data_IF_397767323685
#
_entry.id   IF_397767323685
#
_cell.length_a   1.000
_cell.length_b   1.000
_cell.length_c   1.000
_cell.angle_alpha   90.00
_cell.angle_beta   90.00
_cell.angle_gamma   90.00
#
_symmetry.space_group_name_H-M   'P 1'
#
loop_
_entity.id
_entity.type
_entity.pdbx_description
1 polymer ?
#
# COMPACT_ATOMS: atom_id res chain seq x y z
N UNK A 1 42.79 13.23 -6.56
CA UNK A 1 41.58 12.57 -5.29
C UNK A 1 40.17 13.85 -5.66
N UNK A 2 39.34 13.79 -6.35
CA UNK A 2 38.44 14.26 -6.68
C UNK A 2 36.71 13.69 -5.72
N UNK A 3 36.75 14.38 -4.78
CA UNK A 3 35.46 14.18 -3.86
C UNK A 3 34.28 15.08 -4.99
N UNK A 4 33.91 13.67 -5.72
CA UNK A 4 33.01 13.60 -6.43
C UNK A 4 31.53 13.86 -5.57
N UNK A 5 31.74 15.19 -5.06
CA UNK A 5 29.96 15.81 -4.74
C UNK A 5 28.72 15.63 -5.66
N UNK A 6 28.13 14.19 -5.40
CA UNK A 6 26.48 14.20 -6.01
C UNK A 6 25.86 15.84 -6.07
N UNK A 7 25.79 15.73 -7.34
CA UNK A 7 24.78 16.92 -7.83
C UNK A 7 23.39 16.77 -7.37
N UNK A 8 23.06 17.53 -5.89
CA UNK A 8 21.57 17.20 -6.00
C UNK A 8 21.01 17.84 -7.40
N UNK A 9 20.13 16.93 -7.91
CA UNK A 9 19.26 18.17 -8.35
C UNK A 9 17.96 18.64 -7.53
N UNK A 10 18.21 20.17 -7.51
CA UNK A 10 17.77 21.19 -6.94
C UNK A 10 15.85 20.64 -7.32
N UNK A 11 15.96 20.14 -5.23
CA UNK A 11 14.53 19.88 -5.27
C UNK A 11 13.81 18.28 -5.92
N UNK A 12 14.74 17.42 -5.94
CA UNK A 12 14.24 16.42 -6.71
C UNK A 12 13.62 15.99 -6.11
N UNK A 13 11.84 15.91 -6.21
CA UNK A 13 10.96 14.55 -5.77
C UNK A 13 11.13 13.53 -5.99
N UNK A 14 10.99 12.39 -4.98
CA UNK A 14 10.91 10.94 -6.02
C UNK A 14 9.76 10.64 -6.34
N UNK A 15 9.87 9.82 -7.70
CA UNK A 15 9.18 9.67 -8.85
C UNK A 15 9.28 7.93 -8.83
N UNK A 16 8.50 7.41 -8.76
CA UNK A 16 8.21 5.96 -8.49
C UNK A 16 7.03 4.92 -9.29
N UNK A 17 7.41 4.35 -9.55
CA UNK A 17 6.52 2.99 -10.37
C UNK A 17 6.63 1.88 -9.52
N UNK A 18 4.96 2.09 -8.97
CA UNK A 18 3.99 1.56 -7.69
C UNK A 18 4.51 0.12 -8.40
N UNK A 19 4.90 -0.83 -7.13
CA UNK A 19 4.68 -2.32 -7.03
C UNK A 19 4.02 -2.96 -6.80
N UNK A 20 4.02 -2.42 -5.29
CA UNK A 20 3.12 -3.06 -3.90
C UNK A 20 2.92 -1.98 -3.37
N UNK A 21 1.67 -2.14 -2.43
CA UNK A 21 1.30 -0.61 -1.38
C UNK A 21 0.50 -1.38 -0.05
N UNK A 22 1.44 -1.56 0.52
CA UNK A 22 1.12 -2.37 2.06
C UNK A 22 0.91 -0.71 3.56
N UNK A 23 0.03 -1.20 4.36
CA UNK A 23 0.47 -0.39 5.40
C UNK A 23 0.86 -1.22 6.88
N UNK A 24 0.85 -0.46 7.34
CA UNK A 24 1.31 -0.65 9.23
C UNK A 24 0.77 0.12 10.23
N UNK A 25 0.35 -0.26 11.29
CA UNK A 25 0.21 0.26 12.39
C UNK A 25 1.84 1.04 13.34
N UNK A 26 1.73 2.38 13.35
CA UNK A 26 3.19 2.84 13.92
C UNK A 26 2.57 3.99 14.88
N UNK A 27 3.19 4.06 16.15
CA UNK A 27 2.49 5.01 17.55
C UNK A 27 1.06 5.23 17.41
N UNK A 28 0.44 3.61 17.41
CA UNK A 28 -1.05 3.65 16.58
C UNK A 28 -1.70 4.72 15.72
N UNK A 29 -1.00 5.11 14.60
CA UNK A 29 -1.30 5.31 13.58
C UNK A 29 -1.35 4.71 12.23
N UNK A 30 -2.24 4.71 11.48
CA UNK A 30 -1.31 4.31 10.42
C UNK A 30 -0.64 4.86 9.26
N UNK A 31 0.41 4.16 8.89
CA UNK A 31 1.60 4.63 7.72
C UNK A 31 1.29 3.46 6.83
N UNK A 32 1.20 4.06 5.31
CA UNK A 32 1.02 3.52 4.05
C UNK A 32 2.29 3.13 3.67
N UNK A 33 2.75 2.37 3.25
CA UNK A 33 3.81 1.98 2.75
C UNK A 33 3.80 1.60 1.12
N UNK A 34 4.70 2.55 0.14
CA UNK A 34 4.54 2.62 -1.30
C UNK A 34 5.78 2.10 -1.52
N UNK A 35 5.69 0.73 -2.19
CA UNK A 35 7.01 0.05 -2.67
C UNK A 35 6.92 0.21 -4.22
N UNK A 36 7.65 0.50 -4.60
CA UNK A 36 8.27 0.48 -6.03
C UNK A 36 9.55 0.46 -6.64
N UNK A 37 9.84 0.93 -7.85
CA UNK A 37 11.04 1.35 -8.39
C UNK A 37 11.33 3.14 -9.05
N UNK A 38 12.66 3.86 -8.83
CA UNK A 38 12.82 4.48 -9.56
C UNK A 38 13.08 4.68 -11.21
N UNK A 39 13.30 6.21 -12.05
CA UNK A 39 13.61 5.56 -13.20
C UNK A 39 15.01 4.94 -13.56
N UNK A 40 16.04 4.61 -12.76
CA UNK A 40 17.21 4.23 -12.45
C UNK A 40 16.81 2.57 -12.08
N UNK A 41 15.82 2.12 -12.27
CA UNK A 41 15.44 0.91 -11.70
C UNK A 41 15.86 0.30 -10.40
N UNK A 42 16.11 1.67 -9.46
CA UNK A 42 16.44 1.15 -7.99
C UNK A 42 15.08 0.82 -7.31
N UNK A 43 15.45 0.15 -6.31
CA UNK A 43 14.20 -0.01 -5.13
C UNK A 43 13.79 1.02 -4.37
N UNK A 44 13.07 1.69 -4.05
CA UNK A 44 12.33 3.01 -3.47
C UNK A 44 11.12 2.13 -2.65
N UNK A 45 10.94 3.17 -1.42
CA UNK A 45 9.99 3.01 -0.49
C UNK A 45 9.54 4.41 -0.22
N UNK A 46 8.66 4.60 0.08
CA UNK A 46 7.89 5.98 0.52
C UNK A 46 6.96 5.38 1.74
N UNK A 47 7.14 6.40 3.09
CA UNK A 47 6.52 5.81 4.24
C UNK A 47 4.94 6.91 3.90
N UNK A 48 4.05 7.12 4.12
CA UNK A 48 2.88 7.86 3.91
C UNK A 48 2.43 8.17 5.07
N UNK A 49 1.75 9.25 5.72
CA UNK A 49 1.11 9.50 6.45
C UNK A 49 0.46 10.58 6.78
N UNK A 50 -0.82 10.38 7.93
CA UNK A 50 -2.01 11.30 7.82
C UNK A 50 -3.48 10.65 7.13
N UNK A 51 -3.28 9.48 6.05
CA UNK A 51 -4.04 9.13 5.61
C UNK A 51 -5.43 8.40 6.53
N UNK A 52 -6.34 8.70 6.85
CA UNK A 52 -7.07 8.25 7.54
C UNK A 52 -8.44 6.96 7.39
N UNK A 53 -8.77 5.99 8.09
CA UNK A 53 -9.69 5.08 7.40
C UNK A 53 -10.70 5.43 7.72
N UNK A 54 -11.92 5.58 7.10
CA UNK A 54 -13.47 5.01 7.39
C UNK A 54 -14.68 4.82 6.44
N UNK A 55 -15.48 5.09 6.59
CA UNK A 55 -16.68 4.41 5.80
C UNK A 55 -17.83 5.15 6.24
N UNK A 56 -18.94 5.20 5.61
CA UNK A 56 -20.49 5.98 5.20
C UNK A 56 -21.36 5.16 6.28
N UNK A 57 -22.71 5.55 6.72
CA UNK A 57 -23.21 4.77 7.21
C UNK A 57 -24.73 6.30 6.73
N UNK A 58 -25.87 5.47 6.95
CA UNK A 58 -26.80 7.14 7.02
C UNK A 58 -27.14 7.93 8.24
N UNK A 59 -27.41 8.84 7.73
CA UNK A 59 -27.05 10.21 8.72
C UNK A 59 -27.73 10.07 10.10
N UNK A 60 -28.74 9.29 10.23
CA UNK A 60 -29.71 8.97 11.30
C UNK A 60 -29.20 7.60 12.19
N UNK A 61 -28.30 7.01 11.81
CA UNK A 61 -27.48 6.28 12.42
C UNK A 61 -26.89 6.51 14.15
N UNK A 62 -27.23 6.70 15.01
CA UNK A 62 -26.37 7.00 16.05
C UNK A 62 -24.92 5.70 16.76
N UNK A 63 -24.29 6.12 16.77
CA UNK A 63 -22.95 5.57 17.63
C UNK A 63 -22.23 6.54 18.38
N UNK A 64 -21.68 5.89 19.57
CA UNK A 64 -20.78 6.18 20.74
C UNK A 64 -19.53 5.46 20.70
N UNK A 65 -18.25 5.68 19.85
CA UNK A 65 -17.53 4.43 20.19
C UNK A 65 -16.09 5.43 20.38
N UNK A 66 -14.81 4.99 21.25
CA UNK A 66 -13.93 5.32 21.68
C UNK A 66 -13.06 5.30 20.34
N UNK A 67 -13.21 4.44 19.50
CA UNK A 67 -12.28 4.19 18.07
C UNK A 67 -12.92 5.48 17.09
N UNK A 68 -13.84 6.22 17.26
CA UNK A 68 -14.24 6.92 16.30
C UNK A 68 -13.55 8.31 16.61
N UNK A 69 -12.63 8.63 15.42
CA UNK A 69 -12.00 10.06 15.62
C UNK A 69 -13.12 10.94 15.56
N UNK A 70 -13.77 11.26 14.24
CA UNK A 70 -14.52 11.89 13.95
C UNK A 70 -15.85 11.65 12.81
N UNK A 71 -17.13 12.41 13.17
CA UNK A 71 -18.44 12.46 12.48
C UNK A 71 -18.07 13.26 11.10
N UNK A 72 -18.38 13.56 10.04
CA UNK A 72 -18.61 14.50 8.75
C UNK A 72 -19.75 13.86 8.34
N UNK A 73 -20.78 14.85 8.77
CA UNK A 73 -21.84 14.89 7.55
C UNK A 73 -21.98 15.41 6.06
N UNK A 74 -23.33 15.35 6.09
CA UNK A 74 -23.40 16.28 4.12
C UNK A 74 -23.30 15.13 2.90
N UNK A 75 -22.84 13.98 3.05
CA UNK A 75 -22.64 12.77 2.11
C UNK A 75 -24.16 12.04 1.91
N UNK A 76 -23.97 12.00 0.43
CA UNK A 76 -24.95 11.01 -0.35
C UNK A 76 -24.71 9.95 -1.25
N UNK A 77 -25.28 8.98 -0.46
CA UNK A 77 -25.24 7.74 -1.68
C UNK A 77 -25.68 8.10 -3.12
N UNK A 78 -25.02 6.82 -3.84
CA UNK A 78 -25.45 6.41 -4.97
C UNK A 78 -27.00 6.34 -5.18
N UNK A 79 -27.80 6.11 -4.18
CA UNK A 79 -29.02 5.62 -3.62
C UNK A 79 -29.59 7.16 -3.56
N UNK A 80 -29.45 8.29 -3.30
CA UNK A 80 -29.92 9.65 -2.92
C UNK A 80 -29.95 9.61 -1.32
N UNK A 81 -29.50 8.77 -0.67
CA UNK A 81 -29.68 8.53 0.73
C UNK A 81 -28.84 9.57 1.43
N UNK A 82 -29.31 10.38 2.58
CA UNK A 82 -28.40 11.36 3.01
C UNK A 82 -27.60 10.55 3.96
N UNK A 83 -25.94 10.45 4.34
CA UNK A 83 -25.15 9.82 4.95
C UNK A 83 -24.28 10.76 5.47
N UNK A 84 -23.52 9.80 6.99
CA UNK A 84 -22.15 10.66 7.14
C UNK A 84 -21.28 9.90 7.34
N UNK A 85 -20.12 10.03 7.09
CA UNK A 85 -18.79 9.90 6.80
C UNK A 85 -17.84 9.73 8.52
N UNK A 86 -17.65 8.10 8.97
CA UNK A 86 -16.87 7.85 10.24
C UNK A 86 -15.67 7.75 9.88
N UNK A 87 -15.13 8.55 10.28
CA UNK A 87 -13.22 8.56 10.75
C UNK A 87 -13.00 7.74 11.95
N UNK A 88 -12.08 6.78 11.16
CA UNK A 88 -11.72 5.79 12.45
C UNK A 88 -10.35 5.91 12.86
N UNK A 89 -9.47 5.41 14.09
CA UNK A 89 -8.23 5.58 14.42
C UNK A 89 -7.39 4.38 13.39
N UNK A 90 -8.06 3.15 13.56
CA UNK A 90 -7.31 2.37 12.50
C UNK A 90 -8.36 1.31 11.37
N UNK A 91 -7.71 0.92 10.36
CA UNK A 91 -8.72 0.23 9.28
C UNK A 91 -9.24 -1.07 10.34
N UNK A 92 -8.39 -1.90 10.90
CA UNK A 92 -9.10 -2.98 11.62
C UNK A 92 -10.83 -2.71 12.30
N UNK A 93 -10.28 -0.92 12.99
CA UNK A 93 -11.51 -0.36 13.41
C UNK A 93 -13.01 -0.37 12.51
N UNK A 94 -12.65 -0.53 11.57
CA UNK A 94 -14.05 -0.44 10.30
C UNK A 94 -14.32 -1.81 10.14
N UNK A 95 -13.21 -2.75 9.81
CA UNK A 95 -14.61 -3.85 9.93
C UNK A 95 -15.03 -4.44 11.36
N UNK A 96 -14.38 -4.09 12.48
CA UNK A 96 -15.67 -4.23 13.86
C UNK A 96 -16.60 -3.36 13.78
N UNK A 97 -16.46 -2.32 13.37
CA UNK A 97 -17.65 -1.13 13.59
C UNK A 97 -18.80 -1.34 12.62
N UNK A 98 -18.42 -1.53 11.29
CA UNK A 98 -19.12 -1.73 10.09
C UNK A 98 -20.72 -2.43 10.39
N UNK A 99 -20.69 -3.66 11.13
CA UNK A 99 -21.51 -4.39 11.95
C UNK A 99 -22.44 -4.10 12.64
N UNK A 100 -21.98 -3.07 13.39
CA UNK A 100 -22.82 -2.07 14.38
C UNK A 100 -24.12 -1.46 13.92
N UNK A 101 -23.86 -1.02 12.67
CA UNK A 101 -25.11 -0.21 11.89
C UNK A 101 -26.15 -1.02 11.20
N UNK A 102 -27.29 -0.42 10.77
CA UNK A 102 -28.09 -1.50 10.46
C UNK A 102 -27.63 -1.63 8.51
N UNK A 103 -26.45 -0.45 8.37
CA UNK A 103 -26.75 -0.71 7.16
C UNK A 103 -24.89 0.20 7.11
N UNK A 104 -24.05 -0.14 6.82
CA UNK A 104 -22.67 0.38 6.12
C UNK A 104 -22.21 0.53 4.61
N UNK A 105 -21.77 1.25 4.25
CA UNK A 105 -21.41 1.95 2.79
C UNK A 105 -19.92 2.12 3.23
N UNK A 106 -19.28 1.38 1.85
CA UNK A 106 -18.00 1.32 1.31
C UNK A 106 -16.83 0.97 2.49
N UNK A 107 -17.06 0.35 3.43
CA UNK A 107 -16.66 -0.52 4.45
C UNK A 107 -16.18 -1.73 4.21
N UNK A 108 -15.80 -2.25 2.89
CA UNK A 108 -15.66 -3.48 2.85
C UNK A 108 -14.08 -2.83 2.18
N UNK A 109 -14.06 -1.59 1.54
CA UNK A 109 -13.03 -1.10 0.43
C UNK A 109 -11.62 -1.59 1.49
N UNK A 110 -10.61 -2.20 1.00
CA UNK A 110 -9.32 -2.12 1.54
C UNK A 110 -9.07 -1.03 2.17
N UNK A 111 -8.05 -0.71 3.36
CA UNK A 111 -7.37 0.52 3.40
C UNK A 111 -6.29 1.34 2.33
N UNK A 112 -5.20 0.51 2.11
CA UNK A 112 -4.43 0.51 1.15
C UNK A 112 -5.32 0.98 -0.76
N UNK A 113 -6.25 0.24 -0.89
CA UNK A 113 -6.56 0.66 -1.86
C UNK A 113 -7.69 1.66 -1.76
N UNK A 114 -8.48 2.16 -0.80
CA UNK A 114 -8.99 3.49 -0.51
C UNK A 114 -7.89 4.20 -0.74
N UNK A 115 -6.79 4.41 -0.32
CA UNK A 115 -6.25 5.38 -0.05
C UNK A 115 -5.54 5.65 -1.50
N UNK A 116 -5.71 4.41 -2.19
CA UNK A 116 -5.07 5.01 -3.52
C UNK A 116 -6.14 5.67 -4.83
N UNK A 117 -7.37 4.52 -3.99
CA UNK A 117 -8.34 5.76 -4.83
C UNK A 117 -8.83 7.28 -4.61
N UNK A 118 -8.53 7.65 -3.21
CA UNK A 118 -8.81 8.67 -2.80
C UNK A 118 -7.79 9.75 -3.35
N UNK A 119 -6.65 9.40 -3.70
CA UNK A 119 -5.27 9.77 -3.61
C UNK A 119 -5.17 10.05 -5.34
N UNK A 120 -6.18 9.58 -6.35
CA UNK A 120 -6.16 9.47 -7.51
C UNK A 120 -4.89 8.92 -7.95
N UNK A 121 -4.14 7.44 -6.98
CA UNK A 121 -2.64 7.56 -7.69
C UNK A 121 -3.22 6.08 -8.47
N UNK A 122 -2.27 5.42 -9.52
CA UNK A 122 -2.67 4.23 -10.41
C UNK A 122 -1.31 3.88 -10.63
N UNK A 123 -0.37 4.26 -11.32
CA UNK A 123 0.73 3.06 -11.23
C UNK A 123 2.01 4.00 -11.36
N UNK A 124 2.04 5.72 -10.86
CA UNK A 124 3.08 6.43 -10.32
C UNK A 124 2.71 7.39 -9.17
N UNK A 125 3.78 7.52 -8.59
CA UNK A 125 3.93 8.62 -7.51
C UNK A 125 5.13 9.62 -7.89
N UNK A 126 4.69 10.36 -7.06
CA UNK A 126 5.63 11.96 -6.97
C UNK A 126 5.87 11.84 -5.41
N UNK A 127 6.77 12.32 -4.47
CA UNK A 127 6.55 12.53 -3.33
C UNK A 127 7.61 13.20 -3.09
N UNK A 128 7.61 14.21 -2.05
CA UNK A 128 8.83 15.34 -1.49
C UNK A 128 10.25 14.46 -0.70
N UNK A 129 9.97 13.42 -0.14
CA UNK A 129 10.81 12.98 0.13
C UNK A 129 10.16 10.90 0.69
N UNK A 130 10.82 10.56 0.87
CA UNK A 130 10.51 8.73 1.54
C UNK A 130 9.92 8.73 2.75
N UNK A 131 9.55 9.86 3.51
CA UNK A 131 8.22 10.12 4.31
C UNK A 131 7.77 11.31 4.41
N UNK A 132 6.43 11.09 3.97
CA UNK A 132 5.61 12.50 3.41
C UNK A 132 4.26 12.27 3.81
N UNK A 133 3.16 13.79 3.99
CA UNK A 133 2.27 13.17 4.17
C UNK A 133 1.18 13.17 2.92
N UNK A 134 0.28 12.37 2.99
CA UNK A 134 -0.65 11.69 1.80
C UNK A 134 -1.17 12.59 1.00
N UNK A 135 -1.17 14.07 1.55
CA UNK A 135 -1.92 14.91 0.74
C UNK A 135 -0.67 15.93 -0.06
N UNK A 136 0.64 15.79 0.28
CA UNK A 136 1.99 16.34 -0.44
C UNK A 136 2.23 15.36 -1.77
N UNK A 137 1.53 14.44 -1.89
CA UNK A 137 1.78 13.19 -2.73
C UNK A 137 1.15 13.52 -4.22
N UNK A 138 1.62 13.25 -5.31
CA UNK A 138 0.65 13.73 -6.33
C UNK A 138 0.92 12.50 -7.56
N UNK A 139 -0.61 12.12 -7.87
CA UNK A 139 -0.66 11.01 -8.65
C UNK A 139 0.38 11.09 -9.91
N UNK A 140 0.86 10.27 -10.90
CA UNK A 140 1.68 10.18 -11.69
C UNK A 140 1.54 9.18 -13.08
N UNK A 141 1.52 9.01 -13.96
CA UNK A 141 1.41 7.75 -14.81
C UNK A 141 2.95 7.40 -15.43
N UNK A 142 3.94 8.18 -15.10
CA UNK A 142 5.25 8.23 -14.95
C UNK A 142 6.40 7.96 -13.24
N UNK A 143 7.18 7.22 -13.26
CA UNK A 143 7.71 6.27 -14.56
C UNK A 143 6.78 5.30 -14.28
N UNK A 144 6.92 4.45 -15.62
CA UNK A 144 6.36 3.13 -15.79
C UNK A 144 7.84 1.90 -16.09
N UNK A 145 8.01 1.76 -14.27
CA UNK A 145 9.36 0.61 -14.47
C UNK A 145 8.88 -0.47 -14.54
N UNK A 146 9.44 -1.36 -15.98
CA UNK A 146 9.14 -3.04 -15.80
C UNK A 146 9.91 -3.59 -14.35
N UNK A 147 9.17 -4.54 -13.75
CA UNK A 147 9.20 -5.30 -13.00
C UNK A 147 10.52 -6.43 -13.21
N UNK A 148 11.46 -6.25 -12.04
CA UNK A 148 12.70 -7.66 -12.04
C UNK A 148 11.67 -8.88 -11.97
N UNK A 149 11.96 -9.60 -12.34
CA UNK A 149 11.22 -11.00 -12.63
C UNK A 149 12.50 -12.11 -12.32
N UNK A 150 11.88 -12.82 -10.77
CA UNK A 150 12.76 -14.04 -10.78
C UNK A 150 11.62 -15.02 -11.06
N UNK A 151 11.86 -16.08 -12.00
CA UNK A 151 11.50 -17.55 -12.01
C UNK A 151 12.66 -18.32 -11.31
N UNK A 152 12.29 -19.24 -9.95
CA UNK A 152 12.53 -19.79 -9.54
C UNK A 152 11.99 -21.32 -9.23
N UNK A 153 13.05 -22.46 -9.65
CA UNK A 153 12.60 -23.46 -9.44
C UNK A 153 13.68 -24.29 -8.25
N UNK A 154 13.07 -25.37 -7.57
CA UNK A 154 13.43 -25.92 -6.54
C UNK A 154 13.54 -27.50 -6.61
N UNK A 155 15.14 -28.15 -6.32
CA UNK A 155 14.96 -29.75 -6.18
C UNK A 155 15.07 -30.13 -5.18
N UNK A 156 14.35 -31.25 -4.86
CA UNK A 156 14.03 -32.25 -2.96
C UNK A 156 14.84 -33.37 -3.30
N UNK A 157 15.42 -33.63 -2.19
CA UNK A 157 15.82 -34.89 -1.89
C UNK A 157 14.03 -35.89 -1.79
N UNK A 158 14.45 -37.03 -2.80
CA UNK A 158 13.12 -37.64 -3.24
C UNK A 158 13.01 -39.24 -2.89
N UNK A 159 14.38 -39.21 -1.78
CA UNK A 159 14.63 -40.98 -1.96
C UNK A 159 13.61 -41.34 -0.82
N UNK A 160 13.13 -41.27 -0.37
CA UNK A 160 11.79 -41.68 0.47
C UNK A 160 10.46 -41.90 0.06
N UNK A 161 10.36 -40.94 -1.45
CA UNK A 161 9.06 -40.60 -1.80
C UNK A 161 8.98 -39.13 -2.02
N UNK A 162 7.41 -38.93 -2.17
CA UNK A 162 6.92 -37.24 -2.36
C UNK A 162 8.14 -36.53 -1.04
N UNK A 163 8.38 -35.12 -1.09
CA UNK A 163 9.29 -34.71 -0.66
C UNK A 163 8.13 -34.05 0.64
N UNK A 164 9.06 -34.24 1.66
CA UNK A 164 8.01 -33.63 3.19
C UNK A 164 8.82 -32.18 3.36
N UNK A 165 8.44 -31.52 3.66
CA UNK A 165 9.07 -29.62 3.75
C UNK A 165 9.30 -29.53 5.14
N UNK A 166 8.90 -30.86 5.71
CA UNK A 166 9.59 -30.63 6.91
C UNK A 166 10.54 -31.40 7.30
N UNK A 167 11.17 -32.51 6.31
CA UNK A 167 12.33 -33.35 6.86
C UNK A 167 13.25 -33.56 5.85
N UNK A 168 12.60 -33.44 4.21
CA UNK A 168 13.84 -33.96 2.99
C UNK A 168 14.24 -32.30 2.67
N UNK A 169 15.52 -32.64 2.50
CA UNK A 169 16.27 -31.14 2.28
C UNK A 169 15.95 -30.45 1.07
N UNK A 170 16.05 -29.04 0.53
CA UNK A 170 16.29 -28.60 -1.02
C UNK A 170 17.82 -29.13 -1.51
N UNK A 171 17.66 -30.06 -2.35
CA UNK A 171 19.44 -29.63 -3.06
C UNK A 171 19.71 -28.45 -3.89
N UNK A 172 18.93 -28.28 -4.71
CA UNK A 172 19.33 -27.45 -6.07
C UNK A 172 18.42 -26.11 -5.66
N UNK A 173 18.45 -24.79 -6.23
CA UNK A 173 18.07 -23.63 -6.33
C UNK A 173 18.60 -23.33 -7.78
N UNK A 174 17.50 -23.09 -8.75
CA UNK A 174 17.45 -22.84 -9.79
C UNK A 174 16.80 -21.04 -10.07
N UNK A 175 17.56 -20.33 -10.70
CA UNK A 175 17.14 -18.37 -10.77
C UNK A 175 17.13 -18.46 -12.23
N UNK A 176 16.18 -17.86 -12.96
CA UNK A 176 16.42 -17.47 -13.86
C UNK A 176 15.97 -15.83 -13.41
N UNK A 177 16.84 -14.46 -13.77
CA UNK A 177 16.34 -13.32 -13.55
C UNK A 177 16.06 -12.49 -14.87
N UNK A 178 15.69 -11.43 -15.01
CA UNK A 178 15.03 -11.17 -15.87
C UNK A 178 15.95 -9.79 -16.74
N UNK A 179 16.32 -9.44 -15.70
CA UNK A 179 17.04 -8.01 -15.87
C UNK A 179 18.74 -8.41 -16.41
N UNK A 180 19.66 -9.61 -15.79
CA UNK A 180 20.69 -10.04 -16.65
C UNK A 180 20.06 -11.24 -17.78
N UNK A 181 19.00 -11.45 -17.53
CA UNK A 181 18.32 -12.42 -18.87
C UNK A 181 19.55 -13.92 -18.66
N UNK A 182 19.05 -14.21 -17.70
CA UNK A 182 20.60 -15.37 -17.21
C UNK A 182 20.12 -16.08 -16.30
N UNK A 183 20.47 -17.32 -15.80
CA UNK A 183 20.05 -18.51 -14.99
C UNK A 183 21.52 -18.33 -13.82
N UNK A 184 21.32 -18.22 -12.83
CA UNK A 184 22.24 -18.43 -11.47
C UNK A 184 21.71 -19.84 -10.93
#
# INVERSE_FOLDING_TARGET
>A
MAHRIARLDEFGELRISIKNVEYSIVDDEPVVHIFGRDERKRVRRIDVFGFEPYFYVPEEEEIEDFRIRRIEGGYTGIDGRRLKKIVVRRPSDVRELRDRFSKSYEADILFTQRFLIDSGIKSAVRAPSERAHYSELRASDEPNVESRIFIIDIECNDERGFPDPKKDEVVCVTVWDSYSNDFE
#
